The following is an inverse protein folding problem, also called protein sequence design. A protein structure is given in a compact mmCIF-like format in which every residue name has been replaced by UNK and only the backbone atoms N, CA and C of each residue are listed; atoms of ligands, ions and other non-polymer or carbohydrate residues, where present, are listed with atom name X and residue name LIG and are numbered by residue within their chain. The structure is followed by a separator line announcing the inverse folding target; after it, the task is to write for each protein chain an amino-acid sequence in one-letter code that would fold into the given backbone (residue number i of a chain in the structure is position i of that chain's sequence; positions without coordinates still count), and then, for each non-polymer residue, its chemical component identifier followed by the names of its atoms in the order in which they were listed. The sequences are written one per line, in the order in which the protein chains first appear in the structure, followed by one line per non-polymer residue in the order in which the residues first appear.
data_IF_137428500186
#
_entry.id   IF_137428500186
#
_cell.length_a   1.000
_cell.length_b   1.000
_cell.length_c   1.000
_cell.angle_alpha   90.00
_cell.angle_beta   90.00
_cell.angle_gamma   90.00
#
_symmetry.space_group_name_H-M   'P 1'
#
loop_
_entity.id
_entity.type
_entity.pdbx_description
1 polymer ?
#
# COMPACT_ATOMS: atom_id res chain seq x y z
N UNK A 1 -4.63 -1.39 16.95
CA UNK A 1 -5.67 -0.28 15.97
C UNK A 1 -5.23 0.42 15.15
N UNK A 2 -5.41 0.77 13.67
CA UNK A 2 -4.85 1.60 13.20
C UNK A 2 -5.61 2.98 13.35
N UNK A 3 -5.41 3.76 13.95
CA UNK A 3 -6.26 4.92 13.99
C UNK A 3 -6.47 6.22 12.80
N UNK A 4 -5.45 6.03 12.15
CA UNK A 4 -5.22 7.46 11.33
C UNK A 4 -6.33 7.57 9.81
N UNK A 5 -7.05 6.35 9.63
CA UNK A 5 -7.31 6.58 8.46
C UNK A 5 -8.75 6.61 9.43
N UNK A 6 -9.03 7.19 10.38
CA UNK A 6 -10.76 7.60 10.73
C UNK A 6 -11.90 8.28 10.02
N UNK A 7 -11.10 9.38 9.45
CA UNK A 7 -11.41 9.95 8.26
C UNK A 7 -12.68 9.16 7.31
N UNK A 8 -12.37 8.11 6.89
CA UNK A 8 -13.00 6.85 6.44
C UNK A 8 -13.05 5.85 7.11
N UNK A 9 -14.43 5.91 7.39
CA UNK A 9 -15.11 4.61 8.68
C UNK A 9 -15.12 3.53 8.02
N UNK A 10 -15.60 3.12 6.61
CA UNK A 10 -15.40 2.40 5.58
C UNK A 10 -13.96 1.44 5.93
N UNK A 11 -13.12 2.21 5.08
CA UNK A 11 -11.83 1.22 5.33
C UNK A 11 -10.87 1.31 6.70
N UNK A 12 -11.25 2.38 7.72
CA UNK A 12 -11.26 1.72 9.18
C UNK A 12 -12.42 0.92 9.52
N UNK A 13 -13.28 0.46 9.37
CA UNK A 13 -13.73 -0.66 9.80
C UNK A 13 -12.59 -1.95 9.01
N UNK A 14 -12.65 -1.91 7.90
CA UNK A 14 -12.23 -3.30 6.97
C UNK A 14 -10.75 -3.32 7.55
N UNK A 15 -9.91 -2.39 8.22
CA UNK A 15 -8.63 -3.01 8.78
C UNK A 15 -8.85 -3.24 9.65
N UNK A 16 -9.63 -2.57 10.67
CA UNK A 16 -10.01 -3.52 12.29
C UNK A 16 -10.17 -4.81 12.30
N UNK A 17 -11.08 -5.09 11.21
CA UNK A 17 -11.84 -6.49 11.14
C UNK A 17 -10.94 -7.37 10.80
N UNK A 18 -10.39 -7.36 9.80
CA UNK A 18 -8.88 -8.43 9.50
C UNK A 18 -8.14 -9.06 10.37
N UNK A 19 -8.08 -8.48 12.04
CA UNK A 19 -7.51 -9.23 13.07
C UNK A 19 -8.32 -9.94 13.56
N UNK A 20 -9.50 -10.63 13.67
CA UNK A 20 -10.86 -11.08 13.69
C UNK A 20 -11.69 -11.67 12.70
N UNK A 21 -11.29 -11.15 11.84
CA UNK A 21 -12.23 -12.24 10.61
C UNK A 21 -11.50 -11.70 9.06
N UNK A 22 -10.66 -12.14 8.63
CA UNK A 22 -9.87 -11.86 7.78
C UNK A 22 -10.89 -12.15 6.05
N UNK A 23 -11.84 -12.81 6.48
CA UNK A 23 -12.29 -13.40 5.06
C UNK A 23 -13.84 -12.63 5.60
N UNK A 24 -14.25 -11.23 6.12
CA UNK A 24 -15.79 -10.93 6.13
C UNK A 24 -15.99 -9.94 4.72
N UNK A 25 -14.60 -9.75 4.06
CA UNK A 25 -14.94 -9.02 3.04
C UNK A 25 -14.55 -9.55 1.70
N UNK A 26 -15.20 -9.17 0.98
CA UNK A 26 -14.57 -9.74 -0.64
C UNK A 26 -13.63 -9.02 -1.50
N UNK A 27 -13.01 -9.63 -1.98
CA UNK A 27 -11.65 -9.65 -2.52
C UNK A 27 -11.40 -7.54 -3.27
N UNK A 28 -13.24 -7.96 -4.09
CA UNK A 28 -13.57 -6.81 -4.77
C UNK A 28 -13.92 -4.89 -4.08
N UNK A 29 -14.58 -5.72 -2.56
CA UNK A 29 -15.19 -5.09 -1.92
C UNK A 29 -13.31 -4.04 -0.92
N UNK A 30 -12.82 -5.10 -0.40
CA UNK A 30 -11.48 -4.62 -0.13
C UNK A 30 -10.66 -3.80 -1.08
N UNK A 31 -10.52 -4.08 -2.39
CA UNK A 31 -10.01 -3.47 -3.31
C UNK A 31 -10.53 -2.25 -3.80
N UNK A 32 -11.66 -1.63 -4.03
CA UNK A 32 -13.00 -0.95 -4.01
C UNK A 32 -12.24 0.36 -2.90
N UNK A 33 -12.35 -0.50 -1.85
CA UNK A 33 -12.15 0.09 -0.83
C UNK A 33 -10.56 1.09 -0.47
N UNK A 34 -9.57 0.33 -0.80
CA UNK A 34 -8.29 0.78 -0.86
C UNK A 34 -8.12 1.80 -2.39
N UNK A 35 -8.84 1.40 -3.19
CA UNK A 35 -8.67 2.34 -4.31
C UNK A 35 -9.37 3.74 -4.32
N UNK A 36 -10.36 3.50 -3.37
CA UNK A 36 -11.34 5.11 -3.53
C UNK A 36 -10.68 5.65 -2.49
N UNK A 37 -9.45 5.44 -1.50
CA UNK A 37 -9.35 5.88 -0.47
C UNK A 37 -8.01 7.04 -1.12
N UNK A 38 -8.42 8.10 -0.89
CA UNK A 38 -7.06 9.17 -1.18
C UNK A 38 -6.59 9.58 -0.66
N UNK A 39 -4.88 8.90 -0.19
CA UNK A 39 -4.31 9.64 1.05
C UNK A 39 -3.45 10.92 0.95
N UNK A 40 -3.00 11.10 -0.12
CA UNK A 40 -2.75 12.66 -0.35
C UNK A 40 -2.58 13.07 -1.75
N UNK A 41 -2.35 14.16 -1.89
CA UNK A 41 -2.12 14.53 -3.56
C UNK A 41 -0.82 14.67 -4.14
N UNK A 42 0.16 14.43 -2.88
CA UNK A 42 1.48 14.42 -3.08
C UNK A 42 1.84 12.52 -3.66
N UNK A 43 2.97 12.16 -4.35
CA UNK A 43 3.12 11.02 -4.49
C UNK A 43 3.59 10.04 -3.58
N UNK A 44 4.68 10.84 -2.97
CA UNK A 44 5.04 10.43 -1.62
C UNK A 44 4.41 9.79 -0.37
N UNK A 45 3.91 11.44 -0.32
CA UNK A 45 2.92 11.11 0.89
C UNK A 45 1.76 9.62 0.23
N UNK A 46 1.28 9.82 -0.56
CA UNK A 46 0.05 9.01 -0.95
C UNK A 46 1.14 7.42 -1.49
N UNK A 47 2.04 6.98 -1.53
CA UNK A 47 2.48 5.75 -1.55
C UNK A 47 2.59 5.26 -0.14
N UNK A 48 3.32 6.67 0.87
CA UNK A 48 3.37 5.79 2.37
C UNK A 48 2.45 5.57 2.83
N UNK A 49 1.17 6.35 1.99
CA UNK A 49 -0.36 6.40 2.78
C UNK A 49 -0.50 4.80 2.29
N UNK A 50 -0.71 4.25 0.55
CA UNK A 50 -0.91 3.35 0.47
C UNK A 50 -0.47 2.11 0.94
N UNK A 51 1.01 1.77 1.19
CA UNK A 51 1.89 1.14 1.56
C UNK A 51 1.25 0.96 2.97
N UNK A 52 0.80 1.79 3.82
CA UNK A 52 0.46 1.54 5.34
C UNK A 52 -0.59 0.95 5.27
N UNK A 53 -1.51 0.90 4.11
CA UNK A 53 -3.07 0.13 4.47
C UNK A 53 -2.61 -0.70 3.45
N UNK A 54 -2.25 -1.09 2.69
CA UNK A 54 -1.69 -2.39 1.88
C UNK A 54 -0.94 -3.24 2.67
N UNK A 55 -0.20 -2.78 3.53
CA UNK A 55 0.78 -4.35 4.16
C UNK A 55 -0.11 -4.71 5.32
N UNK A 56 -0.69 -3.96 5.70
CA UNK A 56 -1.47 -4.76 7.01
C UNK A 56 -2.64 -5.40 6.39
N UNK A 57 -2.87 -5.49 4.77
CA UNK A 57 -3.93 -6.19 4.09
C UNK A 57 -2.96 -7.18 3.99
N UNK A 58 -2.33 -7.09 2.94
CA UNK A 58 -1.80 -7.94 2.57
C UNK A 58 -1.06 -9.01 3.60
N UNK A 59 -0.80 -8.96 4.85
CA UNK A 59 -0.36 -9.82 5.96
C UNK A 59 -1.34 -10.80 6.04
N UNK A 60 -2.94 -10.67 5.90
CA UNK A 60 -3.83 -11.42 6.10
C UNK A 60 -4.57 -12.07 4.92
N UNK A 61 -4.54 -11.21 3.89
CA UNK A 61 -5.04 -11.57 2.61
C UNK A 61 -3.66 -11.43 1.72
N UNK A 62 -2.80 -12.47 1.05
CA UNK A 62 -1.53 -12.25 0.74
C UNK A 62 -1.97 -12.51 -0.74
N UNK A 63 -3.19 -13.12 -1.18
CA UNK A 63 -3.73 -13.41 -2.23
C UNK A 63 -4.00 -11.98 -3.03
N UNK A 64 -4.68 -11.37 -2.24
CA UNK A 64 -4.62 -9.81 -2.65
C UNK A 64 -3.29 -9.12 -2.74
N UNK A 65 -2.06 -9.27 -3.16
CA UNK A 65 -0.76 -8.91 -2.80
C UNK A 65 -0.27 -8.07 -4.58
N UNK A 66 -0.68 -8.86 -5.41
CA UNK A 66 -0.75 -8.23 -6.71
C UNK A 66 -1.61 -7.14 -7.08
N UNK A 67 -2.90 -6.86 -6.50
CA UNK A 67 -3.90 -6.10 -6.99
C UNK A 67 -3.43 -5.12 -6.15
N UNK A 68 -3.59 -5.44 -4.71
CA UNK A 68 -3.41 -3.80 -3.89
C UNK A 68 -1.88 -3.63 -4.14
N UNK A 69 -0.64 -4.07 -4.53
CA UNK A 69 0.48 -3.36 -5.07
C UNK A 69 0.46 -3.17 -6.32
N UNK A 70 -0.30 -3.12 -7.18
CA UNK A 70 -0.40 -2.33 -8.41
C UNK A 70 -0.86 -0.92 -7.94
N UNK A 71 -2.65 -0.44 -7.39
CA UNK A 71 -2.40 0.46 -6.65
C UNK A 71 -1.21 1.55 -5.63
N UNK A 72 -0.60 0.84 -4.84
CA UNK A 72 0.56 1.48 -4.30
C UNK A 72 1.28 1.80 -5.04
N UNK A 73 1.94 1.36 -6.10
CA UNK A 73 2.92 1.33 -6.96
C UNK A 73 3.12 2.70 -7.94
N UNK A 74 1.85 2.49 -8.48
CA UNK A 74 1.44 3.82 -9.06
C UNK A 74 2.05 4.78 -8.77
N UNK A 75 1.47 5.65 -7.28
CA UNK A 75 2.18 6.80 -6.82
C UNK A 75 3.74 6.40 -6.74
N UNK A 76 4.28 5.48 -6.34
CA UNK A 76 5.62 5.29 -6.45
C UNK A 76 6.70 5.95 -8.05
N UNK A 77 5.45 4.87 -8.77
CA UNK A 77 6.08 5.17 -10.01
C UNK A 77 5.91 6.82 -10.76
N UNK A 78 4.99 7.55 -10.75
CA UNK A 78 4.53 8.95 -10.73
C UNK A 78 6.19 9.94 -9.83
N UNK A 79 6.23 9.49 -8.92
CA UNK A 79 7.15 10.19 -8.30
C UNK A 79 8.59 9.92 -8.54
N UNK A 80 8.81 8.77 -9.68
CA UNK A 80 9.86 8.70 -10.34
C UNK A 80 10.74 7.36 -9.67
N UNK A 81 10.09 6.74 -8.94
CA UNK A 81 10.91 5.40 -8.13
C UNK A 81 10.38 4.50 -9.30
N UNK A 82 11.28 3.77 -10.26
CA UNK A 82 11.26 2.88 -10.81
C UNK A 82 12.17 1.40 -11.00
N UNK A 83 13.54 1.68 -9.91
CA UNK A 83 14.04 0.63 -9.72
C UNK A 83 12.91 -0.05 -8.84
N UNK A 84 13.09 -1.44 -8.61
CA UNK A 84 12.25 -2.21 -7.69
C UNK A 84 12.76 -2.01 -6.57
N UNK A 85 14.23 -2.12 -6.41
CA UNK A 85 15.12 -2.00 -4.80
C UNK A 85 14.83 -1.34 -4.30
N UNK A 86 15.16 0.20 -4.83
CA UNK A 86 14.66 1.46 -4.32
C UNK A 86 13.48 1.49 -4.29
N UNK A 87 12.18 0.82 -4.49
CA UNK A 87 10.92 1.05 -3.96
C UNK A 87 10.99 0.07 -2.94
N UNK A 88 11.83 -0.91 -2.73
CA UNK A 88 11.49 -1.74 -1.90
C UNK A 88 12.32 -1.16 -0.23
N UNK A 89 13.52 -0.61 -0.90
CA UNK A 89 14.50 0.22 0.54
C UNK A 89 13.31 1.54 1.08
N UNK A 90 12.44 2.04 0.07
CA UNK A 90 11.87 3.64 0.28
C UNK A 90 10.73 3.45 1.16
N UNK A 91 9.77 2.24 0.91
CA UNK A 91 8.67 1.67 1.76
C UNK A 91 9.18 0.95 2.93
N UNK A 92 10.72 0.45 2.93
CA UNK A 92 10.93 0.13 4.02
C UNK A 92 11.96 1.15 5.25
N UNK A 93 11.94 2.13 4.72
CA UNK A 93 12.20 3.71 4.95
C UNK A 93 11.08 4.34 5.91
N UNK A 94 10.26 4.74 4.62
CA UNK A 94 9.16 5.53 5.19
C UNK A 94 8.02 5.26 6.21
N UNK A 95 7.63 3.89 5.44
CA UNK A 95 6.64 2.87 6.18
C UNK A 95 7.09 2.58 7.81
N UNK A 96 6.21 3.15 8.45
CA UNK A 96 6.83 3.15 10.05
C UNK A 96 5.93 2.73 10.68
N UNK A 97 6.40 1.92 11.74
CA UNK A 97 5.28 1.42 12.74
C UNK A 97 5.34 3.47 14.10
N UNK A 98 3.67 3.23 14.15
CA UNK A 98 3.53 4.10 14.94
C UNK A 98 4.19 4.43 16.47
N UNK A 99 5.08 5.06 16.28
CA UNK A 99 6.16 5.58 17.74
C UNK A 99 5.25 6.26 19.04
N UNK A 100 5.27 5.76 19.45
CA UNK A 100 4.31 6.90 20.91
C UNK A 100 5.14 8.22 21.25
N UNK A 101 6.13 7.97 20.90
CA UNK A 101 6.68 9.63 20.81
C UNK A 101 7.37 10.68 20.05
N UNK A 102 6.27 11.69 19.47
CA UNK A 102 6.94 12.66 18.64
C UNK A 102 7.95 12.49 17.93
N UNK A 103 7.55 12.11 16.77
CA UNK A 103 7.88 12.53 15.14
C UNK A 103 6.68 11.97 14.30
N UNK A 104 6.32 12.61 13.97
CA UNK A 104 5.26 13.07 12.42
C UNK A 104 5.60 12.52 11.50
N UNK A 105 5.22 11.32 11.96
CA UNK A 105 4.98 10.51 10.54
C UNK A 105 3.65 10.62 10.02
N UNK A 106 3.47 11.16 9.30
CA UNK A 106 2.09 10.76 8.38
C UNK A 106 1.25 9.83 8.31
N UNK A 107 1.88 8.76 8.04
CA UNK A 107 1.26 7.57 8.05
C UNK A 107 2.37 6.52 8.23
N UNK A 108 1.88 5.32 9.33
CA UNK A 108 1.80 4.32 10.49
C UNK A 108 1.26 2.93 9.84
N UNK A 109 1.90 1.88 9.49
CA UNK A 109 1.33 0.50 9.44
C UNK A 109 0.88 -0.16 10.84
N UNK A 110 0.62 -0.97 10.83
CA UNK A 110 0.35 -2.12 11.85
C UNK A 110 1.26 -3.07 12.36
N UNK A 111 1.44 -3.46 13.61
CA UNK A 111 2.71 -4.49 13.72
C UNK A 111 2.79 -5.54 12.92
N UNK A 112 1.64 -6.39 12.02
CA UNK A 112 1.25 -7.36 10.96
C UNK A 112 1.35 -6.59 9.66
N UNK A 113 1.28 -5.28 9.64
CA UNK A 113 1.63 -4.28 8.29
C UNK A 113 3.35 -4.74 8.23
N UNK A 114 4.17 -3.93 9.01
CA UNK A 114 5.44 -3.83 9.11
C UNK A 114 5.69 -5.50 9.28
N UNK A 115 5.51 -6.72 9.81
CA UNK A 115 6.12 -7.69 9.05
C UNK A 115 5.75 -7.98 7.91
N UNK A 116 5.07 -7.88 7.32
CA UNK A 116 4.62 -8.11 5.45
C UNK A 116 5.64 -7.22 4.98
N UNK A 117 6.23 -5.55 5.44
CA UNK A 117 7.03 -5.20 4.75
C UNK A 117 8.37 -5.33 5.22
N UNK A 118 8.63 -5.99 5.82
CA UNK A 118 10.20 -6.69 6.32
C UNK A 118 10.48 -8.43 5.75
N UNK A 119 9.57 -8.59 5.53
CA UNK A 119 9.40 -10.28 5.10
C UNK A 119 9.22 -10.86 3.95
N UNK A 120 8.35 -9.87 3.43
CA UNK A 120 7.05 -10.48 2.17
C UNK A 120 7.69 -9.08 1.37
N UNK A 121 7.73 -8.41 1.18
CA UNK A 121 7.87 -7.04 0.31
C UNK A 121 9.48 -7.33 -0.27
N UNK A 122 10.50 -7.39 0.79
CA UNK A 122 11.98 -7.79 0.23
C UNK A 122 11.55 -8.60 -1.22
N UNK A 123 10.63 -9.75 -1.06
CA UNK A 123 11.00 -10.89 -2.06
C UNK A 123 10.09 -10.71 -3.14
N UNK A 124 10.04 -9.44 -3.68
CA UNK A 124 8.34 -9.06 -4.22
C UNK A 124 8.94 -8.21 -5.60
N UNK A 125 10.13 -8.14 -5.92
CA UNK A 125 11.36 -7.27 -6.65
C UNK A 125 10.40 -7.66 -8.23
N UNK A 126 11.12 -8.63 -8.51
CA UNK A 126 9.69 -9.48 -9.73
C UNK A 126 8.44 -8.73 -9.79
N UNK A 127 7.62 -9.08 -8.72
CA UNK A 127 6.23 -8.44 -9.19
C UNK A 127 6.22 -6.85 -9.50
N UNK A 128 7.30 -6.50 -8.64
CA UNK A 128 7.54 -4.38 -8.55
C UNK A 128 8.01 -4.22 -9.89
N UNK A 129 8.72 -5.00 -10.60
CA UNK A 129 9.24 -4.47 -12.37
C UNK A 129 8.05 -4.85 -13.07
N UNK A 130 7.31 -5.90 -12.87
CA UNK A 130 6.13 -5.94 -13.78
C UNK A 130 4.61 -5.20 -13.74
N UNK A 131 4.47 -4.49 -12.60
CA UNK A 131 3.95 -3.79 -12.09
C UNK A 131 4.01 -2.33 -12.81
N UNK A 132 5.11 -1.94 -12.83
CA UNK A 132 5.65 -0.72 -13.45
C UNK A 132 5.60 -0.86 -14.45
N UNK A 133 6.17 -2.44 -15.25
CA UNK A 133 6.03 -2.25 -16.93
C UNK A 133 4.64 -2.21 -17.55
N UNK A 134 3.43 -2.66 -16.48
CA UNK A 134 1.88 -2.60 -16.86
C UNK A 134 1.55 -1.11 -16.62
N UNK A 135 2.21 -0.21 -15.68
CA UNK A 135 1.56 1.12 -15.76
C UNK A 135 2.19 1.98 -16.71
N UNK A 136 3.86 1.65 -17.10
CA UNK A 136 4.02 2.17 -18.36
C UNK A 136 3.39 1.86 -19.67
N UNK A 137 3.14 1.07 -19.85
CA UNK A 137 2.13 0.47 -21.26
C UNK A 137 0.86 1.30 -20.94
N UNK A 138 0.16 0.99 -19.75
CA UNK A 138 -1.06 1.69 -19.90
C UNK A 138 -0.57 3.17 -20.34
N UNK A 139 0.30 4.44 -19.97
CA UNK A 139 0.36 5.35 -19.84
C UNK A 139 0.76 5.72 -21.34
N UNK A 140 1.99 4.72 -22.11
CA UNK A 140 2.08 4.92 -23.62
C UNK A 140 0.67 4.58 -24.32
N UNK A 141 -0.35 4.25 -23.94
CA UNK A 141 -1.58 3.75 -24.81
C UNK A 141 -2.13 4.72 -24.65
N UNK A 142 -2.28 5.62 -23.27
CA UNK A 142 -3.04 6.93 -23.17
C UNK A 142 -2.53 8.50 -23.71
N UNK A 143 -1.27 7.99 -24.19
CA UNK A 143 -0.94 9.15 -25.49
C UNK A 143 -1.17 8.87 -26.84
N UNK A 144 -1.26 7.35 -27.30
CA UNK A 144 -1.42 7.61 -28.62
C UNK A 144 -2.93 7.64 -29.34
N UNK A 145 -4.23 7.99 -28.18
CA UNK A 145 -5.57 8.51 -28.84
C UNK A 145 -5.87 9.38 -28.26
#
# INVERSE_FOLDING_TARGET
MISQFASDPKLQNLLNSLFTKSDQFKDEEIISQVEGYLPSYSCDDAASGYFSIISHICYFRPDLDRRLMKIAIRPLYYYGITDPQHAISWVSGNVKRKRLIKKNYYYYTSKQGRLWIDHELKNKANLIVELIEEIKKKDDFEIEV
#
